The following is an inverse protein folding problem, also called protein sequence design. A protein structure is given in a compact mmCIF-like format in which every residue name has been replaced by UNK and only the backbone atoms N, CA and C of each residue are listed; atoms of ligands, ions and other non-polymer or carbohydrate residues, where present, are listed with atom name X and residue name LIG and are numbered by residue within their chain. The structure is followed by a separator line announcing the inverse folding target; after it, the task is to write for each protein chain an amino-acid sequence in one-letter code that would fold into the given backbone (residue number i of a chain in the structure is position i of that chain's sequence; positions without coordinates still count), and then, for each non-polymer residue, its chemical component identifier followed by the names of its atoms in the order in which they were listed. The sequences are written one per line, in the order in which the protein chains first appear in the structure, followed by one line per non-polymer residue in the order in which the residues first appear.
data_IF_065128031444
#
_entry.id   IF_065128031444
#
_cell.length_a   1.000
_cell.length_b   1.000
_cell.length_c   1.000
_cell.angle_alpha   90.00
_cell.angle_beta   90.00
_cell.angle_gamma   90.00
#
_symmetry.space_group_name_H-M   'P 1'
#
loop_
_entity.id
_entity.type
_entity.pdbx_description
1 polymer ?
#
# COMPACT_ATOMS: atom_id res chain seq x y z
N UNK A 1 6.57 9.70 8.01
CA UNK A 1 7.89 9.63 6.60
C UNK A 1 9.11 9.82 7.24
N UNK A 2 10.12 11.02 8.22
CA UNK A 2 10.86 10.85 8.73
C UNK A 2 11.37 9.93 9.49
N UNK A 3 10.75 8.99 10.67
CA UNK A 3 10.51 7.80 11.37
C UNK A 3 10.54 6.77 10.27
N UNK A 4 10.28 6.74 9.39
CA UNK A 4 9.69 5.40 8.72
C UNK A 4 11.20 5.31 7.79
N UNK A 5 12.17 6.44 7.30
CA UNK A 5 13.31 6.55 6.69
C UNK A 5 14.16 6.34 7.29
N UNK A 6 14.09 6.47 8.73
CA UNK A 6 15.77 6.31 9.74
C UNK A 6 15.30 4.87 10.34
N UNK A 7 14.31 4.80 10.43
CA UNK A 7 14.45 2.86 10.68
C UNK A 7 14.20 2.22 9.84
N UNK A 8 13.77 2.37 9.08
CA UNK A 8 14.27 1.90 7.45
C UNK A 8 13.04 0.38 7.38
N UNK A 9 12.73 0.08 6.38
CA UNK A 9 11.31 -0.91 6.19
C UNK A 9 11.60 -2.25 6.75
N UNK A 10 13.01 -2.74 6.78
CA UNK A 10 13.18 -4.28 7.72
C UNK A 10 12.45 -3.84 8.69
N UNK A 11 12.71 -2.89 9.64
CA UNK A 11 12.65 -2.79 11.12
C UNK A 11 10.85 -2.72 11.70
N UNK A 12 10.12 -1.38 10.45
CA UNK A 12 8.43 -1.50 10.58
C UNK A 12 8.09 -2.94 10.12
N UNK A 13 8.44 -3.22 9.39
CA UNK A 13 7.91 -4.55 8.94
C UNK A 13 7.92 -6.18 9.35
N UNK A 14 8.98 -5.70 10.50
CA UNK A 14 9.39 -6.64 11.53
C UNK A 14 8.08 -6.05 12.37
N UNK A 15 8.28 -5.06 12.92
CA UNK A 15 6.88 -4.79 13.82
C UNK A 15 5.65 -4.80 13.52
N UNK A 16 5.16 -4.54 12.53
CA UNK A 16 3.85 -5.03 11.63
C UNK A 16 3.61 -6.29 11.70
N UNK A 17 4.48 -6.96 11.38
CA UNK A 17 4.29 -8.89 11.31
C UNK A 17 4.11 -9.01 12.94
N UNK A 18 5.04 -9.00 13.88
CA UNK A 18 4.76 -9.15 15.06
C UNK A 18 3.27 -8.54 16.35
N UNK A 19 2.84 -6.99 15.34
CA UNK A 19 1.29 -6.96 15.89
C UNK A 19 0.46 -7.66 15.32
N UNK A 20 0.65 -7.74 13.89
CA UNK A 20 -0.48 -8.63 13.36
C UNK A 20 -0.50 -9.87 13.16
N UNK A 21 0.39 -11.11 13.73
CA UNK A 21 0.52 -11.88 13.71
C UNK A 21 -0.86 -13.26 13.77
N UNK A 22 -1.11 -13.84 12.60
CA UNK A 22 -2.13 -14.62 12.77
C UNK A 22 -3.88 -13.61 13.18
N UNK A 23 -3.45 -12.87 12.73
CA UNK A 23 -4.34 -12.03 12.36
C UNK A 23 -5.04 -12.08 11.23
N UNK A 24 -6.77 -11.80 10.66
CA UNK A 24 -7.03 -11.51 9.77
C UNK A 24 -6.88 -10.00 9.10
N UNK A 25 -5.99 -9.26 8.17
CA UNK A 25 -5.29 -7.98 7.65
C UNK A 25 -6.36 -7.26 6.68
N UNK A 26 -6.50 -6.20 7.18
CA UNK A 26 -7.38 -5.35 5.86
C UNK A 26 -6.58 -4.01 5.80
N UNK A 27 -5.91 -3.93 4.55
CA UNK A 27 -5.13 -3.11 3.71
C UNK A 27 -6.37 -1.61 3.14
N UNK A 28 -6.46 -0.64 3.87
CA UNK A 28 -6.60 1.21 3.53
C UNK A 28 -5.33 1.08 3.00
N UNK A 29 -5.50 1.90 1.79
CA UNK A 29 -4.03 2.26 1.11
C UNK A 29 -4.33 3.97 0.91
N UNK A 30 -4.52 4.87 1.78
CA UNK A 30 -4.71 6.25 1.23
C UNK A 30 -3.78 7.31 0.14
N UNK A 31 -3.96 7.01 -0.74
CA UNK A 31 -2.98 7.72 -1.68
C UNK A 31 -2.56 8.83 -1.75
N UNK A 32 -2.65 9.82 -0.88
CA UNK A 32 -2.53 10.87 -0.13
C UNK A 32 -1.15 10.85 0.67
N UNK A 33 -0.73 9.49 0.71
CA UNK A 33 0.47 9.23 1.78
C UNK A 33 1.90 9.10 0.58
N UNK A 34 1.39 9.13 -0.86
CA UNK A 34 2.09 9.10 -1.77
C UNK A 34 2.70 10.79 -1.87
N UNK A 35 3.99 10.93 -2.52
CA UNK A 35 4.43 12.06 -2.68
C UNK A 35 3.82 12.69 -3.75
N UNK A 36 3.05 14.27 -3.86
CA UNK A 36 2.52 14.68 -4.31
C UNK A 36 2.72 15.23 -5.61
N UNK A 37 4.53 14.70 -6.04
CA UNK A 37 4.89 14.19 -7.02
C UNK A 37 4.83 13.52 -8.14
N UNK A 38 4.14 12.47 -7.44
CA UNK A 38 3.81 11.13 -8.35
C UNK A 38 2.47 11.12 -7.84
N UNK A 39 1.76 11.12 -7.45
CA UNK A 39 0.57 11.17 -7.26
C UNK A 39 -0.58 12.51 -6.74
N UNK A 40 -0.23 13.09 -7.64
CA UNK A 40 -1.54 14.92 -8.06
C UNK A 40 -2.30 15.02 -7.66
N UNK A 41 -3.14 13.76 -8.05
CA UNK A 41 -4.75 13.52 -8.38
C UNK A 41 -5.13 13.47 -6.90
N UNK A 42 -5.33 13.83 -5.85
CA UNK A 42 -5.82 13.04 -4.96
C UNK A 42 -6.57 14.43 -4.07
N UNK A 43 -7.53 14.16 -3.37
CA UNK A 43 -8.16 14.91 -2.47
C UNK A 43 -7.46 15.93 -1.49
N UNK A 44 -6.52 15.91 -1.03
CA UNK A 44 -5.73 16.73 -0.28
C UNK A 44 -4.03 16.30 -0.34
N UNK A 45 -3.40 17.50 -0.96
CA UNK A 45 -2.71 17.66 -1.44
C UNK A 45 -1.69 17.85 0.46
N UNK A 46 -0.90 17.07 0.15
CA UNK A 46 0.62 17.40 1.79
C UNK A 46 1.90 17.93 1.25
N UNK A 47 1.40 19.25 0.76
CA UNK A 47 2.56 19.98 -0.36
C UNK A 47 3.57 20.54 0.60
N UNK A 48 3.63 19.96 2.21
CA UNK A 48 5.05 20.17 2.95
C UNK A 48 5.47 19.33 3.36
N UNK A 49 5.25 18.25 2.80
CA UNK A 49 6.10 17.12 3.10
C UNK A 49 6.17 15.92 2.24
N UNK A 50 7.26 15.62 2.17
CA UNK A 50 8.03 14.46 1.43
C UNK A 50 6.71 13.13 1.85
N UNK A 51 6.19 12.76 0.84
CA UNK A 51 5.66 11.54 1.02
C UNK A 51 5.89 10.17 0.54
N UNK A 52 5.71 9.17 0.50
CA UNK A 52 6.24 7.78 -0.02
C UNK A 52 6.75 8.18 -1.23
N UNK A 53 7.64 7.64 -1.63
CA UNK A 53 7.93 7.32 -2.86
C UNK A 53 7.13 5.94 -3.52
N UNK A 54 7.02 5.85 -4.71
CA UNK A 54 6.63 4.50 -4.99
C UNK A 54 7.35 3.12 -4.52
N UNK A 55 8.74 3.16 -4.64
CA UNK A 55 9.55 2.35 -4.13
C UNK A 55 9.29 2.08 -2.91
N UNK A 56 9.22 2.95 -2.19
CA UNK A 56 8.82 2.63 -0.72
C UNK A 56 7.81 2.24 -0.18
N UNK A 57 6.48 2.56 -1.04
CA UNK A 57 5.51 1.83 -0.68
C UNK A 57 4.95 0.71 -1.26
N UNK A 58 5.50 0.48 -2.44
CA UNK A 58 5.40 -1.13 -2.93
C UNK A 58 6.29 -2.06 -2.21
N UNK A 59 7.08 -1.48 -1.86
CA UNK A 59 7.80 -2.54 -0.95
C UNK A 59 7.52 -2.76 0.46
N UNK A 60 6.90 -1.82 1.12
CA UNK A 60 6.18 -2.08 2.60
C UNK A 60 5.09 -3.09 1.91
N UNK A 61 4.14 -2.62 0.89
CA UNK A 61 3.05 -3.65 0.46
C UNK A 61 3.63 -5.24 0.52
N UNK A 62 4.80 -4.89 -0.30
CA UNK A 62 5.50 -6.80 -0.92
C UNK A 62 6.43 -7.28 0.20
N UNK A 63 6.59 -6.46 1.89
CA UNK A 63 7.35 -6.66 2.33
C UNK A 63 6.22 -7.83 3.65
N UNK A 64 4.31 -7.31 3.60
CA UNK A 64 4.02 -7.67 4.39
C UNK A 64 2.80 -9.00 3.34
N UNK A 65 3.66 -9.46 2.67
CA UNK A 65 2.92 -10.64 1.86
C UNK A 65 3.51 -11.84 2.19
N UNK A 66 2.58 -12.65 2.40
CA UNK A 66 2.33 -13.41 3.39
C UNK A 66 1.54 -13.97 4.48
N UNK A 67 1.50 -12.74 4.93
CA UNK A 67 0.39 -12.49 6.13
C UNK A 67 -0.78 -12.67 5.71
N UNK A 68 -2.04 -12.66 6.27
CA UNK A 68 -3.10 -12.80 6.48
C UNK A 68 -4.42 -11.82 5.88
N UNK A 69 -4.00 -12.08 5.03
CA UNK A 69 -4.87 -10.44 3.69
C UNK A 69 -5.66 -10.95 3.18
N UNK A 70 -7.39 -10.23 3.76
CA UNK A 70 -8.16 -10.91 3.68
C UNK A 70 -8.95 -9.53 2.97
N UNK A 71 -8.96 -8.52 2.64
CA UNK A 71 -9.14 -7.51 1.77
C UNK A 71 -8.23 -6.19 1.97
N UNK A 72 -8.63 -5.20 0.70
CA UNK A 72 -7.89 -3.88 0.63
C UNK A 72 -8.78 -2.81 -0.15
N UNK A 73 -8.99 -1.70 0.10
CA UNK A 73 -8.57 -0.91 -0.98
C UNK A 73 -7.65 0.48 -0.92
N UNK A 74 -8.14 1.03 -1.98
CA UNK A 74 -7.41 2.34 -2.27
C UNK A 74 -8.23 3.69 -2.49
N UNK A 75 -8.19 4.43 -1.75
CA UNK A 75 -8.67 5.98 -1.29
C UNK A 75 -8.22 7.08 -1.75
N UNK A 76 -9.35 8.13 -1.77
CA UNK A 76 -8.36 9.47 -2.22
C UNK A 76 -8.29 9.72 -3.43
N UNK A 77 -8.59 8.95 -4.34
CA UNK A 77 -8.49 9.28 -6.02
C UNK A 77 -9.45 10.57 -5.96
N UNK A 78 -8.70 11.41 -6.62
CA UNK A 78 -9.37 12.44 -6.92
C UNK A 78 -9.28 12.87 -8.87
N UNK A 79 -10.01 11.95 -9.41
CA UNK A 79 -9.42 12.50 -11.05
C UNK A 79 -9.52 13.59 -12.02
N UNK A 80 -10.09 14.30 -11.36
CA UNK A 80 -10.24 15.70 -11.72
C UNK A 80 -9.13 16.86 -11.68
N UNK A 81 -8.36 16.15 -10.51
CA UNK A 81 -7.15 16.69 -10.00
C UNK A 81 -6.01 16.08 -10.34
N UNK A 82 -6.07 14.79 -11.38
CA UNK A 82 -4.92 14.19 -11.62
C UNK A 82 -4.17 14.56 -13.04
N UNK A 83 -2.75 14.08 -13.23
CA UNK A 83 -2.11 14.57 -14.47
C UNK A 83 -3.20 14.10 -15.09
N UNK A 84 -2.89 15.00 -16.95
CA UNK A 84 -3.08 14.48 -18.23
C UNK A 84 -2.74 13.12 -18.69
N UNK A 85 -1.27 12.73 -18.29
CA UNK A 85 -1.59 11.11 -18.35
C UNK A 85 -2.00 10.41 -17.37
N UNK A 86 -3.11 10.67 -16.67
CA UNK A 86 -3.57 10.06 -15.46
C UNK A 86 -2.31 9.30 -14.33
N UNK A 87 -1.70 9.87 -14.50
CA UNK A 87 -0.50 9.48 -13.29
C UNK A 87 -1.23 8.47 -12.05
N UNK A 88 -1.42 9.24 -11.44
CA UNK A 88 -2.39 8.43 -10.07
C UNK A 88 -3.39 7.67 -10.17
N UNK A 89 -3.95 7.70 -11.30
CA UNK A 89 -4.66 6.27 -11.31
C UNK A 89 -4.20 5.25 -11.66
N UNK A 90 -3.35 5.15 -12.54
CA UNK A 90 -2.02 4.52 -12.73
C UNK A 90 -1.13 3.96 -11.44
N UNK A 91 -1.16 4.96 -10.62
CA UNK A 91 -0.70 4.17 -9.67
C UNK A 91 -1.08 3.68 -8.59
N UNK A 92 -1.95 4.16 -8.66
CA UNK A 92 -3.92 3.49 -7.62
C UNK A 92 -3.96 2.05 -7.91
N UNK A 93 -3.85 1.66 -10.05
CA UNK A 93 -4.20 0.83 -10.15
C UNK A 93 -3.20 -0.45 -9.87
N UNK A 94 -1.53 0.25 -10.04
CA UNK A 94 -0.34 -0.52 -9.17
C UNK A 94 -0.68 -1.30 -8.13
N UNK A 95 -0.96 -0.52 -7.29
CA UNK A 95 -1.54 -0.54 -5.66
C UNK A 95 -2.19 -1.44 -5.31
N UNK A 96 -3.30 -1.52 -5.93
CA UNK A 96 -4.67 -2.18 -6.16
C UNK A 96 -4.22 -3.68 -6.29
N UNK A 97 -2.87 -3.81 -7.80
CA UNK A 97 -2.82 -4.93 -8.28
C UNK A 97 -2.06 -5.99 -7.17
N UNK A 98 -1.26 -4.96 -6.82
CA UNK A 98 -0.49 -5.82 -5.17
C UNK A 98 -1.37 -6.60 -4.03
N UNK A 99 -2.43 -5.53 -4.04
CA UNK A 99 -3.30 -6.03 -2.82
C UNK A 99 -4.10 -7.46 -3.50
N UNK A 100 -4.55 -7.36 -4.77
CA UNK A 100 -5.11 -8.69 -4.99
C UNK A 100 -3.92 -9.41 -5.27
N UNK A 101 -3.10 -9.33 -5.66
CA UNK A 101 -2.09 -10.92 -5.80
C UNK A 101 -2.18 -11.41 -4.46
N UNK A 102 -1.96 -10.32 -2.97
CA UNK A 102 -1.94 -11.07 -1.79
C UNK A 102 -2.85 -11.65 -1.20
N UNK A 103 -4.33 -11.12 -1.85
CA UNK A 103 -5.24 -11.92 -1.25
C UNK A 103 -5.36 -13.11 -1.91
N UNK A 104 -5.07 -13.29 -3.23
CA UNK A 104 -5.17 -14.14 -4.24
C UNK A 104 -4.30 -15.55 -3.22
N UNK A 105 -3.25 -15.11 -3.13
CA UNK A 105 -2.02 -16.02 -2.50
C UNK A 105 -2.58 -16.40 -1.06
N UNK A 106 -2.75 -15.65 -0.59
CA UNK A 106 -3.71 -15.63 0.99
C UNK A 106 -4.89 -16.96 0.89
N UNK A 107 -5.72 -16.77 -0.17
CA UNK A 107 -6.88 -17.62 -0.67
C UNK A 107 -6.35 -19.39 -0.97
N UNK A 108 -5.25 -18.82 -1.83
CA UNK A 108 -4.29 -20.32 -2.37
C UNK A 108 -4.13 -21.31 -1.12
N UNK A 109 -3.78 -20.35 0.01
CA UNK A 109 -2.61 -21.40 0.37
C UNK A 109 -3.93 -21.74 1.94
N UNK A 110 -4.88 -21.08 2.07
CA UNK A 110 -5.71 -21.39 2.91
C UNK A 110 -6.68 -22.58 2.30
N UNK A 111 -7.34 -22.68 1.22
CA UNK A 111 -7.31 -24.02 -0.03
C UNK A 111 -6.47 -24.91 0.50
N UNK A 112 -5.12 -24.90 0.09
CA UNK A 112 -4.26 -26.01 -0.14
C UNK A 112 -4.12 -26.59 1.43
N UNK A 113 -4.71 -25.55 2.64
CA UNK A 113 -4.35 -26.58 3.50
C UNK A 113 -5.66 -27.16 4.14
N UNK A 114 -6.62 -26.99 3.42
CA UNK A 114 -7.73 -27.70 3.74
C UNK A 114 -8.27 -28.12 2.22
N UNK A 115 -7.96 -28.96 2.25
CA UNK A 115 -8.16 -29.65 0.82
C UNK A 115 -9.20 -31.02 0.88
#
# INVERSE_FOLDING_TARGET
MKEFRKRGLVDVVDQIKNVLAGRPIYITFDLDCLDPTIAPGVANIEAGAKGFDIDEAVGLLQAVRGMNIVGGDVVCMMPTKDAPNQITALTATSIMFEMISMIAENVKRKTEANP
#
